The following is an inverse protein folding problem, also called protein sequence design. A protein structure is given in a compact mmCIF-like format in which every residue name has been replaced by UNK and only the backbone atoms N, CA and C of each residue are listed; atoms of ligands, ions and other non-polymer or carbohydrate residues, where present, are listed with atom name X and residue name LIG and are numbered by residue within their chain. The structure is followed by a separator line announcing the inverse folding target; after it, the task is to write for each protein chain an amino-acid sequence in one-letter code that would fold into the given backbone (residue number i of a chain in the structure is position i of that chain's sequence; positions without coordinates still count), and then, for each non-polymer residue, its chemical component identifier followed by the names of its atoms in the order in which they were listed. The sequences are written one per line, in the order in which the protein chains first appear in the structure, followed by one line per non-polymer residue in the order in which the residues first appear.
data_IF_984772246343
#
_entry.id   IF_984772246343
#
_cell.length_a   1.000
_cell.length_b   1.000
_cell.length_c   1.000
_cell.angle_alpha   90.00
_cell.angle_beta   90.00
_cell.angle_gamma   90.00
#
_symmetry.space_group_name_H-M   'P 1'
#
loop_
_entity.id
_entity.type
_entity.pdbx_description
1 polymer ?
#
# COMPACT_ATOMS: atom_id res chain seq x y z
N UNK A 1 25.41 -25.32 -1.47
CA UNK A 1 23.83 -24.58 -2.17
C UNK A 1 22.88 -25.73 -2.55
N UNK A 2 21.97 -25.81 -1.95
CA UNK A 2 20.36 -25.90 -2.25
C UNK A 2 19.57 -25.41 -3.38
N UNK A 3 19.09 -26.04 -4.21
CA UNK A 3 18.02 -25.41 -4.97
C UNK A 3 16.69 -25.82 -4.89
N UNK A 4 16.41 -24.87 -5.00
CA UNK A 4 14.61 -25.27 -4.51
C UNK A 4 13.43 -24.48 -5.42
N UNK A 5 12.65 -25.40 -5.91
CA UNK A 5 11.68 -25.11 -6.66
C UNK A 5 10.16 -24.94 -5.88
N UNK A 6 9.93 -23.36 -5.57
CA UNK A 6 9.17 -23.52 -4.50
C UNK A 6 7.72 -23.18 -5.33
N UNK A 7 6.06 -23.25 -4.66
CA UNK A 7 5.14 -22.95 -5.32
C UNK A 7 4.26 -22.93 -4.33
N UNK A 8 3.00 -21.15 -4.54
CA UNK A 8 2.90 -20.66 -3.43
C UNK A 8 1.66 -20.66 -4.25
N UNK A 9 0.70 -21.32 -3.64
CA UNK A 9 -0.96 -20.90 -4.03
C UNK A 9 -1.68 -19.68 -3.25
N UNK A 10 -1.95 -18.60 -4.00
CA UNK A 10 -2.78 -17.29 -3.71
C UNK A 10 -4.16 -17.50 -3.42
N UNK A 11 -4.69 -16.52 -2.57
CA UNK A 11 -6.16 -16.27 -2.42
C UNK A 11 -6.44 -15.33 -3.06
N UNK A 12 -7.71 -14.39 -2.72
CA UNK A 12 -7.75 -12.95 -2.80
C UNK A 12 -9.49 -12.68 -2.18
N UNK A 13 -9.66 -11.87 -1.59
CA UNK A 13 -10.56 -11.06 -1.30
C UNK A 13 -11.51 -10.74 -2.36
N UNK A 14 -12.92 -11.91 -1.54
CA UNK A 14 -14.04 -12.63 -2.23
C UNK A 14 -15.44 -11.69 -2.28
N UNK A 15 -15.67 -11.07 -1.34
CA UNK A 15 -16.64 -10.34 -0.03
C UNK A 15 -17.19 -9.12 -0.20
N UNK A 16 -18.23 -8.36 -0.22
CA UNK A 16 -18.16 -6.73 -0.20
C UNK A 16 -18.02 -7.03 1.73
N UNK A 17 -17.58 -5.64 1.93
CA UNK A 17 -17.41 -4.94 2.94
C UNK A 17 -19.21 -4.28 3.64
N UNK A 18 -19.78 -4.40 2.72
CA UNK A 18 -21.55 -4.07 3.67
C UNK A 18 -22.10 -5.69 4.08
N UNK A 19 -22.30 -5.60 5.23
CA UNK A 19 -23.42 -6.33 5.64
C UNK A 19 -24.76 -6.43 5.24
N UNK A 20 -25.07 -5.90 3.79
CA UNK A 20 -26.13 -5.90 3.16
C UNK A 20 -26.45 -7.26 2.75
N UNK A 21 -27.36 -8.26 3.70
CA UNK A 21 -27.97 -9.39 3.77
C UNK A 21 -28.35 -9.68 2.39
N UNK A 22 -28.37 -9.10 1.65
CA UNK A 22 -28.87 -9.50 0.11
C UNK A 22 -28.21 -9.14 -1.57
N UNK A 23 -27.08 -9.06 -1.27
CA UNK A 23 -25.95 -8.95 -2.42
C UNK A 23 -24.48 -10.26 -2.06
N UNK A 24 -24.07 -11.06 -2.61
CA UNK A 24 -23.02 -11.95 -2.48
C UNK A 24 -22.36 -11.45 -4.12
N UNK A 25 -21.81 -10.23 -4.58
CA UNK A 25 -21.54 -10.18 -5.52
C UNK A 25 -19.88 -10.99 -4.89
N UNK A 26 -19.92 -12.04 -6.04
CA UNK A 26 -18.74 -12.83 -6.50
C UNK A 26 -17.70 -12.17 -7.86
N UNK A 27 -16.81 -11.55 -7.02
CA UNK A 27 -15.76 -11.24 -8.04
C UNK A 27 -14.77 -12.62 -8.20
N UNK A 28 -14.77 -12.37 -9.60
CA UNK A 28 -13.54 -13.28 -10.49
C UNK A 28 -12.90 -12.05 -11.32
N UNK A 29 -11.52 -12.39 -10.24
CA UNK A 29 -10.16 -12.30 -11.02
C UNK A 29 -9.55 -13.42 -12.35
N UNK A 30 -9.50 -12.63 -13.19
CA UNK A 30 -8.94 -13.82 -14.38
C UNK A 30 -7.45 -13.42 -14.64
N UNK A 31 -6.93 -13.90 -15.35
CA UNK A 31 -5.36 -13.57 -15.76
C UNK A 31 -5.54 -14.13 -17.45
N UNK A 32 -5.26 -13.65 -18.26
CA UNK A 32 -5.13 -13.98 -19.96
C UNK A 32 -3.55 -14.49 -20.15
N UNK A 33 -2.51 -15.00 -20.05
CA UNK A 33 -1.75 -15.21 -19.98
C UNK A 33 -1.16 -15.23 -18.04
N UNK A 34 0.19 -16.38 -18.21
CA UNK A 34 1.11 -16.08 -17.37
C UNK A 34 2.07 -15.39 -17.31
N UNK A 35 2.51 -14.48 -16.17
CA UNK A 35 3.54 -13.45 -15.79
C UNK A 35 4.52 -13.55 -15.51
N UNK A 36 5.54 -13.72 -16.06
CA UNK A 36 7.12 -14.03 -15.57
C UNK A 36 7.86 -12.52 -15.45
N UNK A 37 8.29 -12.66 -13.81
CA UNK A 37 9.34 -11.53 -13.89
C UNK A 37 10.73 -12.43 -13.38
N UNK A 38 11.49 -11.69 -13.30
CA UNK A 38 12.64 -11.78 -12.82
C UNK A 38 13.23 -10.83 -11.96
N UNK A 39 13.40 -11.69 -11.09
CA UNK A 39 14.60 -11.36 -9.84
C UNK A 39 15.63 -11.25 -9.85
N UNK A 40 16.71 -10.31 -9.36
CA UNK A 40 18.01 -9.92 -9.12
C UNK A 40 18.24 -10.18 -7.50
N UNK A 41 17.56 -11.77 -7.00
CA UNK A 41 17.93 -12.00 -5.55
C UNK A 41 19.50 -11.82 -4.90
N UNK A 42 19.66 -11.42 -3.60
CA UNK A 42 20.42 -11.37 -3.14
C UNK A 42 20.20 -11.90 -1.60
N UNK A 43 21.07 -13.54 -2.16
CA UNK A 43 21.57 -14.74 -1.10
C UNK A 43 22.28 -13.91 -0.15
N UNK A 44 21.28 -14.22 1.32
CA UNK A 44 21.80 -13.61 2.52
C UNK A 44 22.66 -15.12 3.05
N UNK A 45 24.13 -15.15 2.76
CA UNK A 45 24.53 -16.31 3.65
C UNK A 45 24.52 -16.37 5.08
N UNK A 46 24.42 -17.62 5.45
CA UNK A 46 24.36 -17.56 7.10
C UNK A 46 25.65 -17.53 7.47
N UNK A 47 27.01 -17.18 6.66
CA UNK A 47 28.53 -17.16 7.24
C UNK A 47 29.46 -15.71 6.53
N UNK A 48 29.00 -15.69 5.28
CA UNK A 48 29.98 -14.80 4.10
C UNK A 48 29.21 -13.31 3.74
N UNK A 49 29.60 -12.48 3.54
CA UNK A 49 29.77 -11.09 3.39
C UNK A 49 29.81 -11.56 2.04
N UNK A 50 29.60 -12.79 0.82
CA UNK A 50 29.86 -12.64 -0.23
C UNK A 50 28.21 -12.21 -0.61
N UNK A 51 28.33 -11.52 -1.93
CA UNK A 51 26.25 -11.25 -2.91
C UNK A 51 26.72 -12.03 -4.19
N UNK A 52 26.51 -13.02 -4.19
CA UNK A 52 26.49 -14.02 -5.83
C UNK A 52 24.83 -13.17 -5.82
N UNK A 53 24.19 -12.48 -7.17
CA UNK A 53 23.05 -12.17 -7.58
C UNK A 53 23.09 -13.19 -8.92
N UNK A 54 21.75 -13.98 -8.57
CA UNK A 54 21.38 -15.25 -9.54
C UNK A 54 20.11 -14.42 -10.10
N UNK A 55 19.58 -14.80 -11.12
CA UNK A 55 18.56 -14.06 -11.54
C UNK A 55 17.36 -15.33 -11.42
N UNK A 56 16.18 -14.90 -10.83
CA UNK A 56 15.37 -16.58 -10.30
C UNK A 56 13.85 -15.90 -11.30
N UNK A 57 13.70 -16.42 -11.80
CA UNK A 57 12.16 -16.47 -12.56
C UNK A 57 10.84 -17.20 -11.14
N UNK A 58 10.37 -15.81 -11.61
CA UNK A 58 9.24 -16.00 -10.67
C UNK A 58 8.11 -16.20 -11.60
N UNK A 59 7.20 -16.98 -11.73
CA UNK A 59 6.37 -17.17 -12.97
C UNK A 59 4.53 -17.15 -11.53
N UNK A 60 4.10 -16.32 -12.17
CA UNK A 60 2.80 -15.70 -11.49
C UNK A 60 1.84 -16.85 -13.02
N UNK A 61 0.81 -17.61 -12.02
CA UNK A 61 -0.53 -18.49 -13.19
C UNK A 61 -2.08 -18.47 -12.73
N UNK A 62 -2.87 -18.35 -13.15
CA UNK A 62 -4.05 -18.85 -12.74
C UNK A 62 -4.42 -20.13 -13.71
N UNK A 63 -4.90 -20.99 -12.96
CA UNK A 63 -5.65 -22.41 -13.56
C UNK A 63 -7.21 -22.33 -13.12
N UNK A 64 -7.74 -21.81 -14.01
CA UNK A 64 -9.50 -22.39 -13.62
C UNK A 64 -9.73 -21.49 -12.59
N UNK A 65 -9.40 -20.31 -11.72
CA UNK A 65 -9.51 -19.52 -10.56
C UNK A 65 -8.86 -19.82 -9.33
N UNK A 66 -7.49 -20.44 -9.52
CA UNK A 66 -6.98 -20.78 -8.73
C UNK A 66 -5.21 -20.08 -9.26
N UNK A 67 -5.04 -18.84 -8.64
CA UNK A 67 -3.60 -17.87 -8.54
C UNK A 67 -2.71 -19.01 -7.77
N UNK A 68 -1.44 -19.04 -8.36
CA UNK A 68 -0.04 -19.66 -8.07
C UNK A 68 1.63 -18.84 -8.13
N UNK A 69 1.55 -18.51 -7.51
CA UNK A 69 3.39 -18.11 -8.06
C UNK A 69 4.62 -19.65 -7.87
N UNK A 70 4.69 -19.59 -9.11
CA UNK A 70 6.05 -20.81 -9.29
C UNK A 70 7.41 -20.25 -8.78
N UNK A 71 8.12 -20.34 -8.63
CA UNK A 71 9.44 -19.72 -8.45
C UNK A 71 10.64 -20.92 -8.57
N UNK A 72 10.84 -20.85 -9.70
CA UNK A 72 11.71 -21.98 -10.22
C UNK A 72 12.75 -22.31 -9.31
N UNK A 73 13.68 -21.99 -9.34
CA UNK A 73 14.86 -22.18 -8.31
C UNK A 73 15.12 -20.45 -7.46
N UNK A 74 15.21 -21.10 -6.20
CA UNK A 74 15.81 -20.60 -4.99
C UNK A 74 17.03 -21.11 -4.34
N UNK A 75 17.96 -20.45 -4.81
CA UNK A 75 19.52 -21.00 -4.18
C UNK A 75 19.57 -20.58 -2.28
N UNK A 76 19.93 -21.40 -1.62
CA UNK A 76 19.70 -21.13 -0.14
C UNK A 76 20.02 -22.61 0.34
N UNK A 77 21.00 -22.19 1.57
CA UNK A 77 21.57 -23.29 2.59
C UNK A 77 20.79 -24.50 3.24
N UNK A 78 19.86 -24.02 3.23
CA UNK A 78 18.43 -24.27 4.54
C UNK A 78 17.30 -24.58 3.32
N UNK A 79 16.09 -25.22 3.80
CA UNK A 79 14.72 -25.35 3.33
C UNK A 79 13.86 -24.03 4.02
N UNK A 80 14.87 -23.54 5.31
CA UNK A 80 13.79 -22.54 6.09
C UNK A 80 14.34 -21.18 5.31
N UNK A 81 15.88 -20.92 5.12
CA UNK A 81 15.80 -19.99 4.10
C UNK A 81 15.20 -19.75 2.80
N UNK A 82 15.36 -20.47 2.05
CA UNK A 82 14.71 -21.12 0.83
C UNK A 82 13.38 -20.37 0.72
N UNK A 83 12.45 -20.79 2.30
CA UNK A 83 11.13 -20.07 2.89
C UNK A 83 10.84 -18.80 3.33
N UNK A 84 12.05 -18.23 3.73
CA UNK A 84 11.94 -16.31 4.14
C UNK A 84 12.17 -16.12 2.74
N UNK A 85 12.72 -16.80 1.72
CA UNK A 85 12.94 -15.47 0.59
C UNK A 85 11.50 -15.95 -0.44
N UNK A 86 11.08 -17.24 -0.21
CA UNK A 86 9.57 -17.41 -1.05
C UNK A 86 8.80 -16.43 0.05
N UNK A 87 8.75 -16.31 1.29
CA UNK A 87 7.94 -15.33 1.55
C UNK A 87 7.83 -14.24 1.60
N UNK A 88 9.16 -13.77 1.32
CA UNK A 88 9.74 -12.04 0.91
C UNK A 88 9.17 -12.08 -0.39
N UNK A 89 9.14 -13.05 -1.54
CA UNK A 89 8.89 -12.84 -3.02
C UNK A 89 7.07 -12.81 -3.26
N UNK A 90 6.39 -13.55 -2.27
CA UNK A 90 4.92 -13.95 -2.61
C UNK A 90 4.15 -12.36 -1.74
N UNK A 91 5.44 -11.80 -0.62
CA UNK A 91 4.75 -10.64 0.08
C UNK A 91 4.18 -9.54 -1.31
N UNK A 92 5.44 -9.52 -1.75
CA UNK A 92 5.86 -8.31 -3.01
C UNK A 92 4.72 -8.50 -3.86
N UNK A 93 4.56 -9.55 -4.74
CA UNK A 93 3.92 -10.17 -5.87
C UNK A 93 2.62 -10.36 -5.37
N UNK A 94 1.92 -10.47 -3.92
CA UNK A 94 0.64 -10.15 -3.56
C UNK A 94 0.24 -8.91 -3.13
N UNK A 95 1.04 -7.74 -3.39
CA UNK A 95 1.09 -5.92 -3.00
C UNK A 95 0.87 -5.57 -4.32
N UNK A 96 1.56 -5.83 -5.08
CA UNK A 96 1.52 -5.61 -6.39
C UNK A 96 0.01 -6.42 -7.32
N UNK A 97 0.16 -7.55 -7.76
CA UNK A 97 -1.26 -8.02 -7.88
C UNK A 97 -2.19 -6.92 -7.15
N UNK A 98 -2.51 -7.01 -6.07
CA UNK A 98 -3.82 -6.40 -5.28
C UNK A 98 -3.78 -4.56 -5.99
N UNK A 99 -3.25 -3.73 -5.83
CA UNK A 99 -3.03 -2.69 -6.60
C UNK A 99 -3.18 -2.94 -8.02
N UNK A 100 -2.82 -3.50 -8.75
CA UNK A 100 -3.13 -4.00 -10.22
C UNK A 100 -4.78 -4.21 -10.45
N UNK A 101 -5.03 -5.21 -9.45
CA UNK A 101 -6.61 -5.62 -9.51
C UNK A 101 -7.41 -4.60 -8.97
N UNK A 102 -7.20 -3.50 -8.25
CA UNK A 102 -7.83 -2.69 -7.51
C UNK A 102 -7.89 -1.36 -8.32
N UNK A 103 -6.96 -0.93 -8.98
CA UNK A 103 -7.01 -0.24 -10.19
C UNK A 103 -8.35 -0.36 -11.49
N UNK A 104 -8.56 -2.02 -11.47
CA UNK A 104 -9.40 -1.52 -12.57
C UNK A 104 -10.87 -2.71 -11.63
N UNK A 105 -11.00 -2.08 -10.30
CA UNK A 105 -12.30 -2.19 -9.17
C UNK A 105 -12.88 -1.06 -9.75
N UNK A 106 -13.42 -0.68 -9.79
CA UNK A 106 -14.96 0.44 -9.97
C UNK A 106 -15.88 0.25 -9.02
N UNK A 107 -16.37 -0.35 -8.13
CA UNK A 107 -16.17 -0.50 -6.69
C UNK A 107 -15.88 -1.13 -5.27
N UNK A 108 -15.01 -0.24 -5.70
CA UNK A 108 -13.71 0.37 -4.44
C UNK A 108 -14.86 0.29 -2.92
N UNK A 109 -16.01 1.13 -2.87
CA UNK A 109 -16.52 1.51 -2.24
C UNK A 109 -17.63 0.40 -1.14
N UNK A 110 -17.81 -0.50 -2.37
CA UNK A 110 -18.41 -2.03 -1.93
C UNK A 110 -17.31 -3.08 -1.60
N UNK A 111 -15.94 -3.20 -2.34
CA UNK A 111 -15.26 -4.27 -2.13
C UNK A 111 -13.73 -3.75 -2.10
N UNK A 112 -12.91 -4.73 -1.66
CA UNK A 112 -11.62 -3.90 -1.98
C UNK A 112 -11.00 -5.19 -2.35
N UNK A 113 -9.85 -5.72 -3.37
CA UNK A 113 -8.89 -6.89 -4.06
C UNK A 113 -7.99 -6.74 -3.16
N UNK A 114 -7.78 -7.61 -2.57
CA UNK A 114 -6.57 -7.84 -1.89
C UNK A 114 -6.05 -9.47 -2.01
N UNK A 115 -4.89 -9.45 -2.48
CA UNK A 115 -4.09 -10.69 -2.75
C UNK A 115 -3.60 -11.20 -1.57
N UNK A 116 -3.67 -12.52 -1.08
CA UNK A 116 -2.58 -13.11 0.23
C UNK A 116 -2.61 -14.67 -0.05
N UNK A 117 -1.65 -14.84 0.66
CA UNK A 117 -1.19 -16.39 0.86
C UNK A 117 -0.99 -16.90 2.11
N UNK A 118 -1.60 -18.10 2.37
CA UNK A 118 -0.99 -19.10 3.63
C UNK A 118 0.47 -19.13 3.73
N UNK A 119 0.96 -19.08 4.41
CA UNK A 119 2.33 -19.57 4.93
C UNK A 119 2.64 -20.99 5.18
N UNK A 120 1.88 -21.38 5.74
CA UNK A 120 1.74 -22.91 5.71
C UNK A 120 1.27 -23.81 4.33
N UNK A 121 1.10 -23.20 3.32
CA UNK A 121 0.79 -23.73 1.62
C UNK A 121 1.66 -23.82 1.03
N UNK A 122 2.94 -22.69 1.16
CA UNK A 122 4.26 -22.54 0.44
C UNK A 122 4.94 -24.38 0.66
N UNK A 123 5.04 -24.96 -0.87
CA UNK A 123 5.15 -26.10 -0.93
C UNK A 123 6.70 -25.70 -1.66
N UNK A 124 7.29 -26.37 -1.03
CA UNK A 124 9.33 -26.23 -1.32
C UNK A 124 9.51 -27.49 -1.70
N UNK A 125 9.84 -27.88 -3.10
CA UNK A 125 10.87 -29.48 -3.45
C UNK A 125 12.39 -29.32 -3.37
N UNK A 126 13.22 -29.56 -2.68
CA UNK A 126 14.68 -29.36 -2.75
C UNK A 126 14.86 -30.37 -4.00
N UNK A 127 14.98 -29.75 -5.57
CA UNK A 127 16.05 -30.43 -6.67
C UNK A 127 17.02 -31.36 -5.60
N UNK A 128 16.89 -32.91 -5.51
CA UNK A 128 17.98 -33.69 -5.27
C UNK A 128 17.33 -34.16 -6.92
N UNK A 129 18.88 -33.93 -7.95
CA UNK A 129 18.55 -35.31 -9.12
C UNK A 129 18.86 -36.13 -8.73
N UNK A 130 17.50 -36.72 -9.40
CA UNK A 130 17.12 -38.43 -8.81
C UNK A 130 16.03 -38.03 -10.39
N UNK A 131 17.59 -39.29 -11.26
CA UNK A 131 16.98 -39.94 -12.44
C UNK A 131 15.98 -41.27 -11.56
N UNK A 132 14.46 -40.61 -11.69
CA UNK A 132 13.54 -41.87 -11.34
C UNK A 132 12.98 -41.90 -12.66
N UNK A 133 13.32 -42.74 -13.54
CA UNK A 133 12.52 -43.83 -14.63
C UNK A 133 11.12 -43.82 -14.42
N UNK A 134 11.02 -43.49 -15.80
CA UNK A 134 9.08 -43.45 -15.73
C UNK A 134 8.42 -44.94 -15.49
N UNK A 135 7.71 -45.59 -14.64
CA UNK A 135 7.03 -46.18 -14.28
C UNK A 135 5.40 -46.16 -14.79
N UNK A 136 5.14 -46.58 -16.05
CA UNK A 136 3.37 -46.36 -16.01
C UNK A 136 2.10 -47.10 -15.64
N UNK A 137 1.21 -46.94 -15.09
CA UNK A 137 -0.16 -47.45 -14.35
C UNK A 137 -1.01 -46.55 -14.95
N UNK A 138 -2.51 -46.57 -15.76
CA UNK A 138 -3.35 -47.37 -15.84
C UNK A 138 -4.28 -46.53 -14.68
N UNK A 139 -5.41 -45.55 -15.23
CA UNK A 139 -6.61 -45.28 -14.67
C UNK A 139 -7.58 -46.05 -13.51
N UNK A 140 -8.20 -44.86 -12.52
CA UNK A 140 -9.80 -45.10 -12.69
C UNK A 140 -9.83 -43.55 -12.31
N UNK A 141 -11.00 -42.73 -12.97
CA UNK A 141 -11.63 -41.92 -12.29
C UNK A 141 -12.91 -42.64 -11.42
N UNK A 142 -13.68 -42.23 -10.50
CA UNK A 142 -14.88 -42.42 -10.14
C UNK A 142 -14.91 -40.69 -9.63
N UNK A 143 -16.15 -40.45 -10.41
CA UNK A 143 -16.81 -39.38 -10.00
C UNK A 143 -17.96 -39.25 -9.22
N UNK A 144 -18.48 -38.63 -8.01
CA UNK A 144 -19.03 -38.99 -7.29
C UNK A 144 -20.17 -37.33 -7.13
N UNK A 145 -21.06 -37.87 -7.88
CA UNK A 145 -21.66 -36.56 -8.42
C UNK A 145 -22.98 -36.37 -6.99
N UNK A 146 -23.27 -35.35 -6.66
CA UNK A 146 -24.09 -35.43 -5.26
C UNK A 146 -25.12 -34.07 -5.54
N UNK A 147 -26.01 -34.51 -6.08
CA UNK A 147 -27.04 -33.52 -5.96
C UNK A 147 -27.86 -33.36 -4.94
N UNK A 148 -27.89 -31.75 -4.62
CA UNK A 148 -28.45 -31.59 -3.14
C UNK A 148 -29.47 -30.21 -3.77
N UNK A 149 -30.63 -29.75 -2.97
CA UNK A 149 -31.54 -29.29 -3.93
C UNK A 149 -31.59 -27.44 -3.39
N UNK A 150 -31.58 -26.79 -4.17
CA UNK A 150 -31.55 -25.07 -3.99
C UNK A 150 -32.70 -24.93 -4.22
N UNK A 151 -33.37 -24.54 -3.12
CA UNK A 151 -34.49 -23.69 -2.62
C UNK A 151 -34.03 -22.14 -3.56
N UNK A 152 -35.06 -21.63 -4.27
CA UNK A 152 -34.36 -20.49 -4.81
C UNK A 152 -35.33 -19.39 -3.82
N UNK A 153 -34.59 -18.26 -3.26
CA UNK A 153 -34.37 -17.29 -3.06
C UNK A 153 -33.97 -16.50 -3.87
N UNK A 154 -34.71 -15.30 -4.75
CA UNK A 154 -34.13 -14.63 -5.60
C UNK A 154 -32.86 -13.95 -5.18
N UNK A 155 -31.82 -14.39 -5.53
CA UNK A 155 -30.53 -13.60 -5.04
C UNK A 155 -29.91 -13.24 -6.93
N UNK A 156 -29.95 -11.80 -6.70
CA UNK A 156 -29.13 -11.12 -7.69
C UNK A 156 -27.67 -11.45 -7.73
N UNK A 157 -27.25 -12.39 -8.21
CA UNK A 157 -26.00 -12.40 -8.35
C UNK A 157 -25.11 -11.86 -9.71
N UNK A 158 -24.52 -10.88 -8.94
CA UNK A 158 -23.18 -9.95 -9.83
C UNK A 158 -21.83 -10.74 -9.99
N UNK A 159 -21.83 -10.95 -11.71
CA UNK A 159 -19.85 -11.40 -11.62
C UNK A 159 -19.64 -10.44 -12.40
N UNK A 160 -18.57 -9.77 -11.87
CA UNK A 160 -17.36 -8.98 -12.22
C UNK A 160 -16.54 -9.49 -12.69
N UNK A 161 -15.56 -9.53 -14.15
CA UNK A 161 -14.77 -9.68 -14.62
C UNK A 161 -13.81 -9.48 -15.16
N UNK A 162 -12.64 -9.22 -14.22
CA UNK A 162 -11.06 -8.12 -14.34
C UNK A 162 -9.96 -9.09 -15.25
N UNK A 163 -9.48 -8.69 -16.23
CA UNK A 163 -8.53 -9.04 -16.97
C UNK A 163 -7.32 -8.26 -16.35
N UNK A 164 -6.19 -9.04 -16.18
CA UNK A 164 -5.29 -8.12 -15.39
C UNK A 164 -4.20 -8.40 -16.51
N UNK A 165 -3.66 -7.01 -17.04
CA UNK A 165 -2.43 -6.67 -17.86
C UNK A 165 -1.12 -6.93 -17.43
N UNK A 166 -0.24 -7.73 -18.41
CA UNK A 166 0.81 -8.19 -17.87
C UNK A 166 1.80 -6.92 -18.29
N UNK A 167 1.78 -6.66 -18.89
CA UNK A 167 2.58 -4.95 -19.29
C UNK A 167 2.39 -4.08 -18.25
N UNK A 168 1.48 -3.58 -17.61
CA UNK A 168 0.97 -3.04 -16.57
C UNK A 168 1.61 -3.55 -14.89
N UNK A 169 1.42 -4.94 -14.72
CA UNK A 169 2.11 -5.57 -13.44
C UNK A 169 3.49 -5.24 -13.85
N UNK A 170 3.90 -5.77 -14.86
CA UNK A 170 5.87 -5.19 -15.40
C UNK A 170 6.26 -4.03 -14.62
N UNK A 171 5.01 -2.71 -15.26
CA UNK A 171 5.84 -1.41 -14.70
C UNK A 171 5.38 -1.33 -13.56
N UNK A 172 4.37 -1.96 -12.96
CA UNK A 172 4.02 -1.65 -11.32
C UNK A 172 5.48 -1.94 -10.09
N UNK A 173 6.12 -3.94 -10.78
CA UNK A 173 7.17 -4.33 -10.24
C UNK A 173 8.43 -3.52 -10.49
N UNK A 174 8.48 -3.06 -11.72
CA UNK A 174 9.88 -2.41 -12.12
C UNK A 174 10.35 -1.23 -11.14
N UNK A 175 8.95 -0.18 -10.89
CA UNK A 175 8.78 0.46 -9.93
C UNK A 175 8.88 0.74 -8.39
N UNK A 176 8.27 -0.86 -7.80
CA UNK A 176 7.95 -1.28 -6.92
C UNK A 176 9.51 -1.83 -6.45
N UNK A 177 10.52 -1.05 -6.61
CA UNK A 177 12.01 -1.83 -5.96
C UNK A 177 12.37 -1.59 -4.27
N UNK A 178 12.95 -2.19 -3.89
CA UNK A 178 13.07 -2.41 -2.19
C UNK A 178 13.78 -0.94 -1.79
N UNK A 179 13.34 -0.20 -1.03
CA UNK A 179 13.35 1.21 -0.54
C UNK A 179 13.13 2.05 -1.82
N UNK A 180 12.09 2.11 -2.85
CA UNK A 180 11.34 3.08 -3.45
C UNK A 180 10.19 3.92 -2.42
N UNK A 181 10.54 5.15 -3.02
CA UNK A 181 9.00 5.82 -2.71
C UNK A 181 7.72 5.24 -2.77
N UNK A 182 7.96 4.13 -4.25
CA UNK A 182 6.79 3.25 -4.85
C UNK A 182 6.52 2.02 -3.71
N UNK A 183 7.47 1.67 -3.66
CA UNK A 183 7.39 0.30 -2.77
C UNK A 183 6.70 0.75 -0.88
N UNK A 184 7.31 1.92 -0.89
CA UNK A 184 6.97 2.76 0.40
C UNK A 184 5.17 2.79 0.49
N UNK A 185 4.73 3.39 -0.27
CA UNK A 185 3.48 4.42 -0.77
C UNK A 185 2.40 2.64 -1.13
N UNK A 186 2.97 1.60 -2.22
CA UNK A 186 2.47 0.53 -2.05
C UNK A 186 1.81 -0.72 -1.05
N UNK A 187 2.99 -0.48 0.29
CA UNK A 187 2.58 -1.19 1.16
C UNK A 187 2.03 -1.13 2.08
N UNK A 188 1.97 0.92 2.21
CA UNK A 188 0.79 1.27 3.33
C UNK A 188 -1.06 1.04 2.35
N UNK A 189 -0.45 1.14 0.96
CA UNK A 189 -2.00 1.21 0.53
C UNK A 189 -2.34 -0.46 0.40
N UNK A 190 -1.91 -1.70 0.33
CA UNK A 190 -2.09 -2.80 0.29
C UNK A 190 -2.32 -3.12 1.76
N UNK A 191 -2.10 -2.98 3.29
CA UNK A 191 -1.94 -2.61 4.45
C UNK A 191 -3.52 -1.76 4.49
N UNK A 192 -4.08 -0.92 3.66
CA UNK A 192 -5.69 -0.53 3.72
C UNK A 192 -6.43 -1.27 2.66
N UNK A 193 -5.93 -2.22 2.22
CA UNK A 193 -6.92 -3.30 1.63
C UNK A 193 -7.23 -4.62 2.25
N UNK A 194 -8.61 -5.16 2.24
CA UNK A 194 -9.27 -6.07 2.77
C UNK A 194 -10.00 -5.62 3.76
N UNK A 195 -10.48 -7.08 4.65
CA UNK A 195 -11.67 -6.77 5.96
C UNK A 195 -10.37 -5.94 6.99
N UNK A 196 -10.55 -4.59 7.23
CA UNK A 196 -9.58 -3.33 7.87
C UNK A 196 -10.61 -2.78 8.49
N UNK A 197 -10.82 -2.03 9.49
CA UNK A 197 -10.94 -0.94 10.15
C UNK A 197 -11.52 0.33 9.45
N UNK A 198 -12.14 0.93 9.73
CA UNK A 198 -12.59 2.09 8.62
C UNK A 198 -11.01 3.31 9.31
N UNK A 199 -10.72 3.02 10.42
CA UNK A 199 -9.96 4.26 11.02
C UNK A 199 -8.38 3.81 10.43
N UNK A 200 -7.86 2.43 10.46
CA UNK A 200 -6.64 2.10 10.37
C UNK A 200 -6.29 1.83 8.76
N UNK A 201 -7.34 1.97 8.01
CA UNK A 201 -7.65 1.93 6.88
C UNK A 201 -7.29 3.70 6.53
N UNK A 202 -8.25 4.50 7.07
CA UNK A 202 -7.69 5.74 6.88
C UNK A 202 -6.23 6.52 7.10
N UNK A 203 -5.57 5.88 8.36
CA UNK A 203 -4.16 5.96 9.10
C UNK A 203 -3.46 5.08 7.80
N UNK A 204 -3.23 4.48 7.21
CA UNK A 204 -2.51 4.06 6.36
C UNK A 204 -2.53 4.76 4.89
N UNK A 205 -3.83 5.08 4.52
CA UNK A 205 -4.02 5.65 3.35
C UNK A 205 -3.59 7.08 3.55
N UNK A 206 -3.94 8.30 4.56
CA UNK A 206 -3.17 9.37 4.60
C UNK A 206 -1.58 9.23 4.85
N UNK A 207 -1.26 7.91 5.47
CA UNK A 207 0.16 8.11 5.65
C UNK A 207 1.14 7.71 3.97
N UNK A 208 0.54 7.96 3.11
CA UNK A 208 0.59 8.20 1.48
C UNK A 208 0.80 9.52 1.05
N UNK A 209 -0.27 10.38 1.64
CA UNK A 209 -0.61 11.87 1.46
C UNK A 209 0.44 12.46 2.71
N UNK A 210 0.81 12.22 3.24
CA UNK A 210 2.17 12.46 4.47
C UNK A 210 3.47 11.92 3.53
N UNK A 211 3.64 11.36 2.88
CA UNK A 211 4.70 11.04 1.97
C UNK A 211 5.19 11.69 1.27
N UNK A 212 3.98 12.16 -0.19
CA UNK A 212 4.22 13.03 -0.92
C UNK A 212 3.96 14.31 -0.49
N UNK A 213 3.51 15.04 0.86
CA UNK A 213 3.61 16.01 1.20
C UNK A 213 4.96 16.83 1.81
N UNK A 214 6.16 15.39 2.04
CA UNK A 214 7.28 15.51 2.52
C UNK A 214 8.34 15.25 0.96
N UNK A 215 7.94 14.27 0.15
CA UNK A 215 8.64 14.25 -0.45
C UNK A 215 8.96 15.17 -1.83
N UNK A 216 7.28 15.73 -2.16
CA UNK A 216 6.97 16.55 -3.57
C UNK A 216 6.64 17.85 -3.40
N UNK A 217 7.68 18.78 -2.31
CA UNK A 217 7.23 20.12 -1.92
C UNK A 217 7.41 20.84 -2.91
N UNK A 218 8.59 20.63 -3.96
CA UNK A 218 8.67 21.53 -4.62
C UNK A 218 7.45 21.93 -5.75
N UNK A 219 6.38 20.71 -5.80
CA UNK A 219 5.06 21.30 -6.65
C UNK A 219 3.82 22.19 -5.69
N UNK A 220 4.20 22.20 -4.41
CA UNK A 220 3.52 23.46 -3.80
C UNK A 220 4.10 25.01 -4.26
N UNK A 221 5.22 25.06 -4.86
CA UNK A 221 5.64 26.42 -5.20
C UNK A 221 5.75 27.33 -3.83
N UNK A 222 5.61 27.06 -2.39
CA UNK A 222 5.45 27.19 -1.04
C UNK A 222 6.21 29.02 -0.72
N UNK A 223 6.20 29.67 -0.86
CA UNK A 223 7.39 30.63 -0.75
C UNK A 223 7.47 30.77 0.77
N UNK A 224 8.80 30.64 0.98
CA UNK A 224 9.47 30.81 3.07
C UNK A 224 9.08 32.33 3.63
N UNK A 225 7.89 32.51 4.25
CA UNK A 225 7.75 33.96 4.69
C UNK A 225 9.15 34.39 5.36
N UNK A 226 10.25 33.98 5.92
CA UNK A 226 11.05 34.49 6.38
C UNK A 226 12.34 33.97 5.74
N UNK A 227 13.48 34.31 5.70
CA UNK A 227 15.00 33.68 4.77
C UNK A 227 15.38 33.27 6.44
N UNK A 228 16.09 32.06 5.82
CA UNK A 228 17.42 31.51 6.99
C UNK A 228 17.54 32.83 7.85
N UNK A 229 18.14 33.43 7.26
CA UNK A 229 19.58 34.47 7.94
C UNK A 229 18.14 35.65 8.81
N UNK A 230 17.22 35.73 8.28
CA UNK A 230 15.62 36.59 9.11
C UNK A 230 15.55 35.52 10.66
N UNK A 231 15.31 34.00 10.26
CA UNK A 231 14.87 33.46 11.54
C UNK A 231 16.15 33.61 12.34
N UNK A 232 17.00 32.96 12.21
CA UNK A 232 18.59 32.74 12.73
C UNK A 232 18.93 34.81 14.01
N UNK A 233 18.25 36.02 13.04
CA UNK A 233 18.18 36.69 13.79
C UNK A 233 16.97 37.38 14.57
N UNK A 234 15.80 36.66 14.29
CA UNK A 234 14.23 36.81 15.12
C UNK A 234 15.09 35.40 16.41
N UNK A 235 15.77 34.22 16.06
CA UNK A 235 15.47 33.45 17.02
C UNK A 235 16.73 33.82 18.63
N UNK A 236 17.84 34.15 18.05
CA UNK A 236 18.60 35.06 19.19
C UNK A 236 18.07 35.93 19.51
N UNK A 237 17.13 37.10 19.09
CA UNK A 237 16.98 38.09 20.05
C UNK A 237 15.60 37.53 20.80
N UNK A 238 14.89 36.25 20.17
CA UNK A 238 13.86 35.15 20.99
C UNK A 238 14.57 34.93 22.56
N UNK A 239 16.08 34.41 21.98
CA UNK A 239 16.85 33.77 23.37
C UNK A 239 16.98 35.00 24.02
N UNK A 240 17.82 36.32 23.84
CA UNK A 240 18.06 37.46 24.75
C UNK A 240 16.79 37.74 25.49
N UNK A 241 15.46 38.09 24.72
CA UNK A 241 14.30 38.22 25.44
C UNK A 241 14.18 37.02 26.85
N UNK A 242 13.70 36.30 26.10
CA UNK A 242 13.27 35.26 27.56
C UNK A 242 14.65 34.73 28.32
N UNK A 243 15.73 34.97 27.80
CA UNK A 243 16.62 35.10 29.34
C UNK A 243 16.75 36.35 30.28
N UNK A 244 16.40 37.22 29.34
CA UNK A 244 16.37 39.02 30.51
C UNK A 244 14.82 38.93 31.29
N UNK A 245 13.78 38.41 30.45
CA UNK A 245 12.64 38.43 31.44
C UNK A 245 12.30 37.57 32.49
N UNK A 246 13.35 36.55 32.34
CA UNK A 246 13.17 35.63 33.18
C UNK A 246 14.59 35.53 34.11
N UNK A 247 15.10 36.78 35.24
CA UNK A 247 15.82 36.87 36.00
C UNK A 247 16.28 35.82 36.74
N UNK A 248 17.53 34.94 36.94
CA UNK A 248 17.66 34.00 38.08
C UNK A 248 16.75 32.89 39.30
N UNK A 249 16.38 32.18 38.07
CA UNK A 249 15.85 31.26 39.15
C UNK A 249 16.27 29.74 38.14
N UNK A 250 17.53 29.24 38.83
CA UNK A 250 17.91 27.74 38.16
C UNK A 250 17.37 27.33 38.17
N UNK A 251 16.00 26.49 38.30
CA UNK A 251 15.01 25.68 38.53
C UNK A 251 15.33 24.79 36.95
N UNK A 252 15.73 23.42 37.33
CA UNK A 252 16.02 22.42 35.50
C UNK A 252 14.36 22.76 34.92
N UNK A 253 13.62 23.11 35.56
CA UNK A 253 12.20 22.89 34.86
C UNK A 253 11.97 23.59 34.24
N UNK A 254 12.18 25.12 34.43
CA UNK A 254 12.09 26.55 34.25
C UNK A 254 12.60 26.08 32.70
N UNK A 255 14.18 26.55 32.74
CA UNK A 255 15.18 26.00 31.50
C UNK A 255 15.16 25.20 30.61
N UNK A 256 14.26 23.73 31.33
CA UNK A 256 13.60 22.91 29.70
C UNK A 256 12.41 23.74 29.30
N UNK A 257 11.62 24.42 30.02
CA UNK A 257 10.89 24.95 29.34
C UNK A 257 11.04 25.96 28.53
N UNK A 258 11.92 26.84 28.96
CA UNK A 258 12.75 27.95 27.84
C UNK A 258 13.06 26.99 26.63
N UNK A 259 13.87 26.21 26.68
CA UNK A 259 14.33 25.26 25.50
C UNK A 259 13.50 24.87 24.77
N UNK A 260 12.44 24.16 25.41
CA UNK A 260 11.02 24.02 24.24
C UNK A 260 10.62 24.82 23.47
N UNK A 261 10.20 26.12 24.42
CA UNK A 261 9.22 27.15 23.61
C UNK A 261 10.45 28.06 22.21
N UNK A 262 11.56 28.11 22.74
CA UNK A 262 12.48 28.63 21.87
C UNK A 262 12.55 27.59 20.45
N UNK A 263 12.47 26.14 20.99
CA UNK A 263 12.80 25.00 19.98
C UNK A 263 11.19 25.08 19.05
N UNK A 264 10.38 25.58 19.88
CA UNK A 264 8.73 25.18 18.86
C UNK A 264 8.61 26.41 18.00
N UNK A 265 8.97 27.87 18.83
CA UNK A 265 9.16 28.81 18.10
C UNK A 265 10.21 29.19 16.86
N UNK A 266 11.54 28.51 17.14
CA UNK A 266 12.56 28.28 15.73
C UNK A 266 11.34 27.69 14.68
N UNK A 267 11.10 26.56 15.10
CA UNK A 267 10.53 25.16 14.29
C UNK A 267 9.09 25.88 13.21
N UNK A 268 8.33 26.83 14.04
CA UNK A 268 7.26 27.36 13.50
C UNK A 268 7.71 28.42 12.20
N UNK A 269 8.96 29.67 12.62
CA UNK A 269 9.49 30.30 11.74
C UNK A 269 10.18 29.42 11.18
N UNK A 270 11.01 28.49 11.11
CA UNK A 270 11.44 28.05 9.85
C UNK A 270 10.63 27.18 8.67
N UNK A 271 9.26 26.91 8.99
CA UNK A 271 8.34 26.45 8.49
C UNK A 271 7.34 27.26 8.08
N UNK A 272 7.44 28.25 8.46
CA UNK A 272 6.43 29.38 7.76
C UNK A 272 6.36 29.76 6.53
N UNK A 273 5.38 29.49 6.04
CA UNK A 273 4.82 29.69 4.22
C UNK A 273 3.52 30.65 3.96
N UNK A 274 3.73 30.94 3.09
CA UNK A 274 2.45 31.93 2.33
C UNK A 274 1.04 30.80 2.46
N UNK A 275 1.67 29.57 1.96
CA UNK A 275 0.45 28.34 2.08
C UNK A 275 0.11 27.74 3.81
N UNK A 276 -0.80 27.09 3.30
CA UNK A 276 -1.65 26.44 4.54
C UNK A 276 -0.88 25.17 4.28
N UNK A 277 -1.17 24.25 5.35
CA UNK A 277 -1.11 22.75 5.02
C UNK A 277 -1.97 22.24 3.99
N UNK A 278 -2.95 22.70 3.62
CA UNK A 278 -4.22 21.98 3.32
C UNK A 278 -3.68 22.35 1.73
N UNK A 279 -3.24 23.90 1.69
CA UNK A 279 -3.29 24.56 0.02
C UNK A 279 -1.57 23.70 -0.52
N UNK A 280 -1.21 23.48 0.14
CA UNK A 280 0.37 23.00 -0.19
C UNK A 280 0.08 21.35 -0.82
N UNK A 281 -0.62 20.38 -0.37
CA UNK A 281 -1.03 19.20 -0.60
C UNK A 281 -2.18 19.41 -1.66
N UNK A 282 -2.69 19.81 -1.86
CA UNK A 282 -3.70 20.83 -3.01
C UNK A 282 -2.52 20.75 -4.02
N UNK A 283 -1.95 21.80 -4.52
CA UNK A 283 -1.18 22.54 -4.96
C UNK A 283 -0.31 21.04 -5.48
N UNK A 284 0.49 20.12 -4.67
CA UNK A 284 1.00 19.35 -5.00
C UNK A 284 0.62 17.91 -5.84
N UNK A 285 -0.98 17.85 -5.37
CA UNK A 285 -1.46 16.65 -6.24
C UNK A 285 -2.17 17.55 -7.45
N UNK A 286 -2.35 18.97 -7.51
CA UNK A 286 -2.98 19.47 -8.69
C UNK A 286 -1.64 19.94 -9.56
N UNK A 287 -0.68 20.50 -9.11
CA UNK A 287 0.57 20.87 -9.89
C UNK A 287 1.44 19.62 -10.50
N UNK A 288 1.45 18.51 -9.11
CA UNK A 288 2.58 17.83 -9.52
C UNK A 288 2.24 16.35 -10.29
N UNK A 289 0.80 15.94 -9.78
CA UNK A 289 0.20 14.69 -10.50
C UNK A 289 -0.93 15.43 -11.73
N UNK A 290 -1.09 16.46 -11.83
CA UNK A 290 -2.45 17.09 -12.48
C UNK A 290 -3.59 16.38 -11.89
N UNK A 291 -3.67 16.23 -11.08
CA UNK A 291 -4.83 15.77 -10.69
C UNK A 291 -6.21 16.51 -10.49
N UNK A 292 -7.28 17.40 -10.83
CA UNK A 292 -7.78 18.19 -10.40
C UNK A 292 -9.01 17.75 -9.47
N UNK A 293 -9.84 16.67 -10.12
CA UNK A 293 -10.95 15.80 -9.34
C UNK A 293 -10.83 14.75 -9.59
N UNK A 294 -11.69 13.86 -8.71
CA UNK A 294 -12.46 12.49 -9.16
C UNK A 294 -13.49 12.54 -9.16
N UNK A 295 -13.41 11.74 -10.46
CA UNK A 295 -14.99 11.37 -10.72
C UNK A 295 -15.97 10.24 -11.39
N UNK A 296 -14.93 9.55 -10.76
CA UNK A 296 -15.42 8.29 -10.06
C UNK A 296 -16.59 7.60 -9.57
N UNK A 297 -17.84 7.05 -10.17
CA UNK A 297 -18.52 7.38 -9.26
C UNK A 297 -18.90 6.06 -8.14
N UNK A 298 -18.80 5.87 -6.83
CA UNK A 298 -19.76 6.80 -6.35
C UNK A 298 -19.09 8.02 -5.90
N UNK A 299 -17.61 7.92 -6.47
CA UNK A 299 -16.74 9.47 -5.28
C UNK A 299 -16.92 10.50 -6.60
N UNK A 300 -17.40 11.86 -5.87
CA UNK A 300 -16.69 12.67 -7.33
C UNK A 300 -16.28 14.14 -6.31
N UNK A 301 -15.66 14.75 -6.16
CA UNK A 301 -15.19 15.76 -5.33
C UNK A 301 -14.03 16.27 -6.04
N UNK A 302 -13.41 17.68 -5.80
CA UNK A 302 -12.59 18.19 -6.82
C UNK A 302 -11.15 18.39 -5.67
N UNK A 303 -10.08 18.11 -6.29
CA UNK A 303 -9.00 18.92 -5.63
C UNK A 303 -8.82 20.08 -4.67
N UNK A 304 -9.50 20.22 -3.46
CA UNK A 304 -9.24 22.11 -2.82
C UNK A 304 -8.90 21.99 -1.82
N UNK A 305 -8.41 23.10 -1.41
CA UNK A 305 -7.94 23.38 -0.15
C UNK A 305 -8.87 22.93 1.01
N UNK A 306 -10.19 22.96 0.91
CA UNK A 306 -11.46 22.48 1.73
C UNK A 306 -11.38 20.94 1.78
N UNK A 307 -11.36 20.25 0.41
CA UNK A 307 -11.08 18.99 0.65
C UNK A 307 -10.34 18.60 1.49
N UNK A 308 -8.86 19.02 1.38
CA UNK A 308 -7.62 18.82 1.57
C UNK A 308 -7.93 18.58 3.28
N UNK A 309 -8.15 20.63 3.79
CA UNK A 309 -8.28 19.75 5.23
C UNK A 309 -9.37 19.40 5.90
N UNK A 310 -10.42 18.61 5.19
CA UNK A 310 -11.52 17.74 5.44
C UNK A 310 -10.47 16.21 5.59
N UNK A 311 -9.72 16.13 5.17
CA UNK A 311 -8.91 15.19 5.29
C UNK A 311 -7.86 15.50 6.29
N UNK A 312 -7.01 16.33 6.76
CA UNK A 312 -6.35 16.95 7.53
C UNK A 312 -7.41 16.38 9.12
N UNK A 313 -8.55 17.11 8.94
CA UNK A 313 -8.69 17.00 10.16
C UNK A 313 -9.43 16.18 10.91
N UNK A 314 -9.86 15.00 9.70
CA UNK A 314 -10.44 13.61 9.81
C UNK A 314 -8.87 13.31 10.65
N UNK A 315 -7.92 13.38 9.87
CA UNK A 315 -6.52 12.45 10.42
C UNK A 315 -6.40 12.99 12.06
N UNK A 316 -6.46 14.28 11.98
CA UNK A 316 -6.23 14.72 13.65
C UNK A 316 -6.91 14.46 14.37
N UNK A 317 -7.96 14.16 14.35
CA UNK A 317 -9.36 13.64 15.57
C UNK A 317 -8.65 12.30 15.37
N UNK A 318 -8.81 11.39 14.52
CA UNK A 318 -8.31 10.00 14.68
C UNK A 318 -7.24 9.84 15.68
N UNK A 319 -5.94 10.68 15.75
CA UNK A 319 -4.87 10.77 15.95
C UNK A 319 -5.17 11.12 18.08
N UNK A 320 -5.64 11.60 17.79
CA UNK A 320 -6.19 12.43 19.36
C UNK A 320 -7.43 11.59 20.28
N UNK A 321 -7.52 10.23 19.67
CA UNK A 321 -8.65 9.35 20.66
C UNK A 321 -9.69 10.40 21.04
N UNK A 322 -10.36 10.76 19.85
CA UNK A 322 -11.38 11.14 19.88
C UNK A 322 -12.71 10.41 20.45
N UNK A 323 -13.70 9.81 20.99
CA UNK A 323 -14.73 9.17 21.24
C UNK A 323 -15.74 9.42 19.88
N UNK A 324 -15.63 8.26 19.01
CA UNK A 324 -16.39 8.52 17.62
C UNK A 324 -18.02 7.99 17.67
N UNK A 325 -18.56 8.75 17.32
CA UNK A 325 -20.21 8.58 17.56
C UNK A 325 -20.44 8.22 15.85
N UNK A 326 -21.25 7.17 16.24
CA UNK A 326 -22.14 6.02 15.00
C UNK A 326 -22.08 7.32 13.28
N UNK A 327 -22.30 8.82 13.82
CA UNK A 327 -22.40 9.46 12.65
C UNK A 327 -20.58 9.77 12.14
N UNK A 328 -20.12 9.56 13.38
CA UNK A 328 -18.57 9.37 13.00
C UNK A 328 -17.88 8.32 12.19
N UNK A 329 -18.65 7.07 12.39
CA UNK A 329 -18.37 5.76 11.63
C UNK A 329 -18.56 5.96 10.13
N UNK A 330 -19.63 6.72 9.47
CA UNK A 330 -20.21 6.40 8.28
C UNK A 330 -19.25 7.43 7.33
N UNK A 331 -18.96 8.85 8.66
CA UNK A 331 -17.68 9.50 7.77
C UNK A 331 -16.29 8.95 7.62
N UNK A 332 -16.12 8.62 8.45
CA UNK A 332 -14.48 7.88 8.28
C UNK A 332 -14.84 6.73 6.83
N UNK A 333 -15.59 6.16 7.18
CA UNK A 333 -15.58 4.99 5.88
C UNK A 333 -16.00 5.67 4.93
N UNK A 334 -16.58 7.04 4.18
CA UNK A 334 -16.83 7.54 3.06
C UNK A 334 -15.05 8.31 2.81
N UNK A 335 -14.55 8.61 3.69
CA UNK A 335 -13.34 10.01 3.62
C UNK A 335 -12.35 8.98 3.58
N UNK A 336 -12.56 7.65 4.30
CA UNK A 336 -11.11 6.66 3.74
C UNK A 336 -11.67 6.07 2.33
N UNK A 337 -12.68 5.74 2.00
CA UNK A 337 -13.00 5.45 0.56
C UNK A 337 -12.26 6.60 0.06
N UNK A 338 -12.39 8.16 -0.18
CA UNK A 338 -12.45 8.45 -1.17
C UNK A 338 -10.76 9.27 -1.18
N UNK A 339 -10.11 8.80 0.20
CA UNK A 339 -8.91 8.92 -0.02
C UNK A 339 -8.03 7.51 -0.86
N UNK A 340 -8.80 6.17 -0.52
CA UNK A 340 -8.17 5.45 -1.19
C UNK A 340 -8.35 5.66 -2.62
N UNK A 341 -9.26 6.10 -3.54
CA UNK A 341 -9.18 6.51 -4.88
C UNK A 341 -8.50 7.70 -5.18
N UNK A 342 -8.20 8.50 -4.34
CA UNK A 342 -7.15 9.69 -4.32
C UNK A 342 -5.56 9.10 -5.10
N UNK A 343 -5.43 8.25 -3.72
CA UNK A 343 -3.98 7.72 -3.41
C UNK A 343 -3.92 6.34 -4.77
N UNK A 344 -4.99 5.60 -5.29
CA UNK A 344 -4.69 5.08 -6.04
C UNK A 344 -4.48 5.52 -7.77
N UNK A 345 -5.20 6.67 -7.73
CA UNK A 345 -4.75 7.95 -9.11
C UNK A 345 -3.68 8.62 -9.24
N UNK A 346 -2.70 8.92 -7.79
CA UNK A 346 -1.71 9.69 -7.57
C UNK A 346 -0.86 8.62 -7.76
N UNK A 347 -0.73 7.03 -7.42
CA UNK A 347 0.54 6.55 -7.34
C UNK A 347 0.05 6.09 -8.85
N UNK A 348 -0.99 5.82 -9.67
CA UNK A 348 -1.00 5.74 -11.13
C UNK A 348 -0.41 6.47 -11.56
N UNK A 349 -0.67 7.54 -11.50
CA UNK A 349 0.76 9.04 -12.25
C UNK A 349 1.77 8.50 -12.43
N UNK A 350 2.60 8.55 -10.69
CA UNK A 350 4.12 8.12 -10.76
C UNK A 350 4.33 7.32 -11.17
N UNK A 351 3.29 5.48 -11.48
CA UNK A 351 4.10 4.55 -12.14
C UNK A 351 3.90 4.34 -13.43
N UNK A 352 2.78 5.30 -14.17
CA UNK A 352 2.19 5.29 -15.74
C UNK A 352 2.44 6.18 -16.26
N UNK A 353 2.41 7.15 -15.67
CA UNK A 353 2.51 8.63 -16.15
C UNK A 353 1.34 9.41 -16.60
N UNK A 354 1.00 10.30 -17.41
CA UNK A 354 -0.18 10.48 -18.44
C UNK A 354 -0.85 9.71 -18.94
N UNK A 355 -0.80 8.45 -19.03
CA UNK A 355 -1.42 7.54 -19.71
C UNK A 355 -2.33 7.07 -19.40
N UNK A 356 -3.04 7.14 -18.13
CA UNK A 356 -4.12 6.41 -17.59
C UNK A 356 -5.09 7.51 -16.52
#
# INVERSE_FOLDING_TARGET
MKKFLVTIPLDYTKFSMLDIHSFNANVKIKMDESITVHLDEICTYANQDVKEEYNVAVIISCDSEQFKITVEYIYADTEKYAFEIADCIAYEICKDLSYLAQLHNINTHYFHVKFYYYTRNIKILEEKISNVNEGDSSNKVKQIIISDNISIKEHISMTEIHSLSKDDFQEIFQKSKPNSGINLMLNFFYKALGDIDPSSQYYNLFTIIEYIENNDKKFAQAIQLVKKDECDVLIDSLKANINNLWLDDSSDKRNEYKKRLISIISQDLQRMTNLTRAEKIAAIINNGYKIYDIKEPPFQFEITPVKMKEFIDLRNKLFHGAKTDQCDGEKIQRLSNELMVLCQKIMAKIIFGDGV
#
